data_IF_518450740352
#
_entry.id   IF_518450740352
#
_cell.length_a   1.000
_cell.length_b   1.000
_cell.length_c   1.000
_cell.angle_alpha   90.00
_cell.angle_beta   90.00
_cell.angle_gamma   90.00
#
_symmetry.space_group_name_H-M   'P 1'
#
loop_
_entity.id
_entity.type
_entity.pdbx_description
1 polymer ?
#
# COMPACT_ATOMS: atom_id res chain seq x y z
N UNK A 1 -10.70 -11.34 7.86
CA UNK A 1 -12.00 -11.08 6.45
C UNK A 1 -12.35 -12.50 5.96
N UNK A 2 -13.76 -12.30 5.91
CA UNK A 2 -14.53 -13.38 5.68
C UNK A 2 -14.24 -13.75 4.33
N UNK A 3 -14.04 -14.91 3.56
CA UNK A 3 -14.22 -15.51 2.21
C UNK A 3 -14.32 -14.58 0.93
N UNK A 4 -13.74 -13.92 0.49
CA UNK A 4 -14.11 -13.03 -0.78
C UNK A 4 -14.36 -11.65 0.07
N UNK A 5 -14.08 -11.35 1.21
CA UNK A 5 -14.20 -10.07 1.94
C UNK A 5 -13.22 -9.03 1.20
N UNK A 6 -13.53 -7.61 1.24
CA UNK A 6 -12.73 -6.33 0.86
C UNK A 6 -12.38 -5.35 1.82
N UNK A 7 -11.35 -4.89 2.24
CA UNK A 7 -11.03 -4.15 2.99
C UNK A 7 -10.38 -3.07 1.77
N UNK A 8 -11.46 -1.43 1.38
CA UNK A 8 -10.54 -0.38 1.32
C UNK A 8 -10.36 0.52 2.30
N UNK A 9 -8.91 1.12 2.02
CA UNK A 9 -8.57 1.69 2.86
C UNK A 9 -7.95 3.08 1.98
N UNK A 10 -8.07 4.39 2.40
CA UNK A 10 -7.38 5.73 1.68
C UNK A 10 -6.32 6.29 2.38
N UNK A 11 -5.45 7.09 1.35
CA UNK A 11 -3.98 7.80 1.86
C UNK A 11 -3.33 7.12 1.73
N UNK A 12 -2.74 6.28 1.02
CA UNK A 12 -1.87 5.00 0.71
C UNK A 12 -1.13 5.24 0.37
N UNK A 13 -0.62 6.48 -0.72
CA UNK A 13 0.40 6.78 -1.98
C UNK A 13 0.93 8.42 -1.30
N UNK A 14 1.72 8.45 -0.17
CA UNK A 14 2.33 9.76 -0.01
C UNK A 14 2.81 10.79 -0.84
N UNK A 15 2.17 11.85 -1.44
CA UNK A 15 3.47 12.48 -2.57
C UNK A 15 4.73 13.31 -2.24
N UNK A 16 4.85 13.25 -0.86
CA UNK A 16 6.19 14.05 -0.49
C UNK A 16 6.50 13.15 0.93
N UNK A 17 7.62 13.53 0.92
CA UNK A 17 8.48 13.21 2.73
C UNK A 17 7.23 13.84 3.95
N UNK A 18 7.15 15.25 3.78
CA UNK A 18 6.31 15.68 4.65
C UNK A 18 5.02 15.35 4.77
N UNK A 19 4.14 14.42 3.59
CA UNK A 19 2.91 14.20 4.05
C UNK A 19 3.12 12.99 4.57
N UNK A 20 4.18 12.36 5.18
CA UNK A 20 4.35 10.98 5.43
C UNK A 20 4.53 10.80 6.61
N UNK A 21 5.31 12.23 7.02
CA UNK A 21 5.80 12.46 8.87
C UNK A 21 4.49 12.30 9.53
N UNK A 22 4.84 11.34 10.95
CA UNK A 22 4.05 11.01 11.90
C UNK A 22 3.43 12.56 12.33
N UNK A 23 4.73 13.20 12.64
CA UNK A 23 4.24 14.30 12.91
C UNK A 23 3.47 15.66 11.86
N UNK A 24 2.16 15.22 12.31
CA UNK A 24 1.47 16.60 10.92
C UNK A 24 2.44 18.06 10.88
N UNK A 25 2.60 18.48 9.88
CA UNK A 25 3.83 19.75 9.32
C UNK A 25 3.22 20.43 7.89
N UNK A 26 2.15 20.03 7.88
CA UNK A 26 1.14 20.19 6.33
C UNK A 26 -0.11 19.96 6.44
N UNK A 27 -0.80 20.28 6.01
CA UNK A 27 -2.39 20.35 5.92
C UNK A 27 -3.30 19.10 5.17
N UNK A 28 -2.21 18.68 4.33
CA UNK A 28 -2.82 16.73 3.42
C UNK A 28 -1.47 16.30 4.57
N UNK A 29 -2.00 15.48 5.11
CA UNK A 29 -2.01 14.20 5.82
C UNK A 29 -1.59 12.24 5.46
N UNK A 30 -0.44 12.20 4.92
CA UNK A 30 -0.93 10.53 4.55
C UNK A 30 -0.38 9.03 5.80
N UNK A 31 0.14 10.31 6.41
CA UNK A 31 1.44 9.67 7.67
C UNK A 31 2.27 8.29 7.19
N UNK A 32 2.31 7.38 7.20
CA UNK A 32 3.04 6.03 6.98
C UNK A 32 2.40 4.98 6.91
N UNK A 33 1.07 4.71 6.15
CA UNK A 33 0.25 3.78 5.70
C UNK A 33 0.60 3.22 5.11
N UNK A 34 1.61 3.73 4.12
CA UNK A 34 1.64 2.64 2.79
C UNK A 34 2.98 2.13 3.75
N UNK A 35 3.69 1.85 4.97
CA UNK A 35 4.39 1.06 5.39
C UNK A 35 3.61 -0.53 5.39
N UNK A 36 2.13 -0.28 6.18
CA UNK A 36 0.95 -1.50 6.12
C UNK A 36 0.38 -2.32 4.94
N UNK A 37 0.42 -0.93 3.99
CA UNK A 37 0.66 -1.58 2.91
C UNK A 37 1.27 -2.94 2.21
N UNK A 38 2.83 -2.22 2.29
CA UNK A 38 4.26 -3.06 1.83
C UNK A 38 3.97 -4.27 2.84
N UNK A 39 3.66 -4.09 4.11
CA UNK A 39 3.58 -5.38 5.03
C UNK A 39 2.98 -6.51 4.45
N UNK A 40 1.44 -5.64 4.28
CA UNK A 40 0.43 -6.56 3.68
C UNK A 40 0.56 -7.36 2.48
N UNK A 41 1.61 -6.86 1.92
CA UNK A 41 2.23 -7.30 0.30
C UNK A 41 3.21 -8.47 0.51
N UNK A 42 3.52 -8.72 1.48
CA UNK A 42 4.65 -9.70 1.76
C UNK A 42 3.66 -11.09 2.46
N UNK A 43 2.20 -10.73 2.80
CA UNK A 43 1.63 -11.89 2.97
C UNK A 43 0.97 -12.99 2.24
N UNK A 44 1.22 -14.44 2.27
CA UNK A 44 0.45 -15.13 1.46
C UNK A 44 -0.81 -15.26 1.30
N UNK A 45 -1.74 -14.62 1.97
CA UNK A 45 -3.00 -14.93 2.75
C UNK A 45 -3.77 -14.11 2.19
N UNK A 46 -3.08 -12.77 1.53
CA UNK A 46 -4.05 -11.69 1.18
C UNK A 46 -3.28 -11.42 0.22
N UNK A 47 -4.31 -10.76 -0.60
CA UNK A 47 -3.64 -10.06 -2.30
C UNK A 47 -4.14 -8.36 -2.37
N UNK A 48 -2.76 -7.83 -2.00
CA UNK A 48 -2.80 -5.98 -1.99
C UNK A 48 -2.31 -5.33 -3.16
N UNK A 49 -3.13 -4.37 -3.31
CA UNK A 49 -3.33 -2.83 -4.63
C UNK A 49 -3.27 -2.11 -4.13
N UNK A 50 -2.96 -0.71 -4.50
CA UNK A 50 -2.95 0.43 -4.22
C UNK A 50 -3.56 0.99 -5.56
N UNK A 51 -4.61 1.52 -5.66
CA UNK A 51 -5.48 1.68 -6.91
C UNK A 51 -4.79 3.44 -6.50
N UNK A 52 -4.04 3.83 -7.97
CA UNK A 52 -3.56 5.35 -8.18
C UNK A 52 -5.04 5.82 -8.42
N UNK A 53 -5.79 6.43 -7.50
CA UNK A 53 -6.89 7.57 -7.25
C UNK A 53 -6.22 8.42 -5.90
N UNK A 54 -6.95 9.85 -6.35
CA UNK A 54 -6.70 10.92 -5.06
C UNK A 54 -5.61 10.50 -4.35
N UNK A 55 -5.11 10.21 -3.23
CA UNK A 55 -4.22 10.30 -2.64
C UNK A 55 -3.50 8.48 -1.94
N UNK A 56 -4.09 7.89 -2.92
CA UNK A 56 -4.06 6.60 -3.23
C UNK A 56 -4.82 6.08 -2.40
N UNK A 57 -5.88 4.38 -3.04
CA UNK A 57 -6.40 3.64 -2.31
C UNK A 57 -6.35 2.23 -2.17
N UNK A 58 -5.86 1.70 -0.90
CA UNK A 58 -5.50 0.47 -0.94
C UNK A 58 -6.73 -0.82 -1.00
N UNK A 59 -5.98 -1.45 -1.83
CA UNK A 59 -7.08 -2.49 -1.59
C UNK A 59 -6.60 -4.01 -1.58
N UNK A 60 -7.57 -4.57 -0.62
CA UNK A 60 -6.75 -5.34 0.77
C UNK A 60 -8.06 -6.94 -0.01
N UNK A 61 -7.86 -7.98 -0.84
CA UNK A 61 -8.92 -8.92 -0.99
C UNK A 61 -8.43 -10.13 -0.11
N UNK A 62 -9.21 -10.65 0.85
CA UNK A 62 -8.93 -12.47 1.16
C UNK A 62 -8.96 -13.57 -0.22
N UNK A 63 -7.85 -13.66 -0.40
CA UNK A 63 -7.79 -14.58 -0.84
C UNK A 63 -5.76 -14.46 -1.54
N UNK A 64 -5.74 -15.79 -2.32
CA UNK A 64 -3.96 -16.30 -2.58
C UNK A 64 -3.49 -14.64 -2.40
N UNK A 65 -2.11 -14.20 -2.30
CA UNK A 65 -1.48 -13.56 -2.83
C UNK A 65 -1.07 -13.47 -4.81
N UNK A 66 -1.52 -13.05 -5.68
CA UNK A 66 -0.57 -13.24 -6.77
C UNK A 66 0.55 -12.59 -7.57
N UNK A 67 0.80 -11.87 -6.34
CA UNK A 67 2.09 -10.80 -6.75
C UNK A 67 2.86 -10.40 -5.27
N UNK A 68 3.31 -11.65 -4.55
CA UNK A 68 3.99 -11.46 -3.34
C UNK A 68 5.11 -10.73 -3.12
N UNK A 69 5.61 -9.50 -2.78
CA UNK A 69 6.43 -9.08 -2.11
C UNK A 69 7.53 -9.46 -1.60
N UNK A 70 8.83 -9.65 -2.01
CA UNK A 70 9.69 -10.40 -1.43
C UNK A 70 10.86 -9.92 -0.78
N UNK A 71 10.71 -9.07 0.58
CA UNK A 71 11.68 -8.25 1.62
C UNK A 71 12.32 -8.95 2.88
N UNK A 72 13.81 -8.34 2.74
CA UNK A 72 14.10 -9.51 3.99
C UNK A 72 14.11 -8.03 5.18
N UNK A 73 13.59 -8.50 5.57
CA UNK A 73 12.80 -6.62 6.80
C UNK A 73 12.13 -7.59 7.70
N UNK A 74 12.68 -7.25 8.76
CA UNK A 74 12.03 -8.04 9.98
C UNK A 74 11.23 -6.96 10.77
N UNK A 75 11.25 -5.56 10.44
CA UNK A 75 10.34 -4.28 11.30
C UNK A 75 10.06 -3.76 10.15
N UNK A 76 8.55 -3.62 9.56
CA UNK A 76 8.37 -2.56 8.80
C UNK A 76 8.33 -0.95 9.22
N UNK A 77 8.25 -0.89 10.39
CA UNK A 77 8.21 0.61 10.99
C UNK A 77 9.53 1.25 10.72
N UNK A 78 10.71 0.88 10.06
CA UNK A 78 12.06 1.12 10.07
C UNK A 78 12.55 1.32 8.94
N UNK A 79 11.01 1.00 7.37
CA UNK A 79 11.45 1.05 6.19
C UNK A 79 11.19 3.04 6.36
N UNK A 80 12.52 3.15 5.47
CA UNK A 80 12.82 5.14 5.31
C UNK A 80 11.64 5.30 3.88
N UNK A 81 11.51 6.55 4.26
CA UNK A 81 10.70 7.37 2.88
C UNK A 81 11.39 6.97 1.77
N UNK A 82 13.37 7.57 1.83
CA UNK A 82 13.56 7.35 0.55
C UNK A 82 13.69 5.87 -0.06
N UNK A 83 13.13 4.63 0.54
CA UNK A 83 13.54 3.36 -0.21
C UNK A 83 11.96 3.53 -0.72
N UNK A 84 10.88 3.94 -0.23
CA UNK A 84 9.57 4.28 -0.83
C UNK A 84 9.86 4.80 -2.08
N UNK A 85 9.93 5.96 -1.73
CA UNK A 85 10.41 6.94 -2.82
C UNK A 85 11.23 6.46 -4.47
N UNK A 86 11.84 5.25 -3.94
CA UNK A 86 12.52 4.71 -5.38
C UNK A 86 11.82 3.70 -5.92
N UNK A 87 11.50 2.94 -4.48
CA UNK A 87 10.19 1.59 -5.13
C UNK A 87 9.13 1.79 -4.99
N UNK A 88 8.18 2.95 -5.20
CA UNK A 88 6.86 2.63 -4.46
C UNK A 88 6.06 1.94 -5.46
N UNK A 89 6.10 2.18 -6.76
CA UNK A 89 5.32 1.38 -7.78
C UNK A 89 5.54 -0.02 -7.34
N UNK A 90 6.83 -0.54 -7.14
CA UNK A 90 6.52 -2.40 -7.07
C UNK A 90 6.10 -2.59 -5.22
N UNK A 91 6.36 -1.24 -4.37
CA UNK A 91 5.85 -1.72 -2.85
C UNK A 91 4.21 -1.68 -3.24
N UNK A 92 4.13 -0.40 -3.59
CA UNK A 92 2.57 -0.60 -3.66
C UNK A 92 1.35 -1.64 -4.62
N UNK A 93 2.24 -2.34 -5.63
CA UNK A 93 1.45 -2.63 -6.22
C UNK A 93 0.85 -1.55 -7.17
N UNK A 94 0.75 -0.85 -7.54
CA UNK A 94 0.37 0.48 -8.55
C UNK A 94 -0.80 -0.09 -9.66
N UNK A 95 -2.15 -0.02 -9.35
CA UNK A 95 -3.25 -0.35 -10.21
C UNK A 95 -4.12 0.94 -10.80
N UNK A 96 -4.57 1.30 -11.89
CA UNK A 96 -5.40 2.15 -12.57
C UNK A 96 -7.20 1.06 -12.23
N UNK A 97 -7.52 2.29 -12.31
CA UNK A 97 -9.19 1.90 -12.44
C UNK A 97 -9.39 1.00 -13.26
N UNK A 98 -9.11 1.00 -14.48
CA UNK A 98 -9.32 0.21 -16.15
C UNK A 98 -8.72 -1.18 -15.70
N UNK A 99 -7.78 -1.32 -14.44
CA UNK A 99 -7.05 -2.23 -13.93
C UNK A 99 -8.49 -3.50 -13.08
N UNK A 100 -8.87 -2.98 -12.55
CA UNK A 100 -9.92 -3.84 -11.85
C UNK A 100 -10.93 -4.68 -12.36
N UNK A 101 -11.28 -4.40 -13.42
CA UNK A 101 -12.02 -5.28 -13.74
C UNK A 101 -11.47 -6.85 -13.60
N UNK A 102 -10.12 -7.28 -14.14
CA UNK A 102 -8.98 -7.97 -13.87
C UNK A 102 -9.36 -8.63 -12.65
N UNK A 103 -8.92 -7.88 -11.71
CA UNK A 103 -9.15 -8.10 -10.40
C UNK A 103 -9.94 -8.98 -9.49
N UNK A 104 -11.53 -9.11 -10.29
CA UNK A 104 -12.93 -9.95 -9.58
C UNK A 104 -13.30 -10.71 -10.90
#
# INVERSE_FOLDING_TARGET
LNKNGVILLHDCMPCSFIRQTTLRSSNIWNGDVWKNIVECRTLDEIDTYTIYADQGIGLILKRKNRNKLFLKINNFNKLKFRDYYKNYKLFLNIIYFQDLDQLF
#
